data_IF_292968796344
#
_entry.id   IF_292968796344
#
_cell.length_a   1.000
_cell.length_b   1.000
_cell.length_c   1.000
_cell.angle_alpha   90.00
_cell.angle_beta   90.00
_cell.angle_gamma   90.00
#
_symmetry.space_group_name_H-M   'P 1'
#
loop_
_entity.id
_entity.type
_entity.pdbx_description
1 polymer ?
#
# COMPACT_ATOMS: atom_id res chain seq x y z
N UNK A 1 -28.83 24.99 8.83
CA UNK A 1 -28.84 24.72 10.18
C UNK A 1 -30.09 25.04 11.20
N UNK A 2 -30.78 24.73 12.07
CA UNK A 2 -31.23 25.31 12.78
C UNK A 2 -30.78 25.00 14.51
N UNK A 3 -29.74 25.79 14.86
CA UNK A 3 -29.41 25.96 16.22
C UNK A 3 -29.98 25.89 17.26
N UNK A 4 -31.16 27.10 17.13
CA UNK A 4 -31.73 27.04 18.59
C UNK A 4 -33.07 26.31 18.56
N UNK A 5 -33.07 25.87 17.34
CA UNK A 5 -34.22 24.19 17.53
C UNK A 5 -33.01 22.74 17.67
N UNK A 6 -31.73 23.54 17.71
CA UNK A 6 -30.67 22.24 17.93
C UNK A 6 -30.46 21.45 16.70
N UNK A 7 -30.77 21.72 16.09
CA UNK A 7 -30.57 20.73 14.26
C UNK A 7 -29.84 21.43 13.17
N UNK A 8 -28.78 20.49 12.97
CA UNK A 8 -27.61 20.74 11.79
C UNK A 8 -27.74 19.56 10.58
N UNK A 9 -27.35 20.40 9.74
CA UNK A 9 -27.01 19.46 8.53
C UNK A 9 -25.68 20.39 7.49
N UNK A 10 -24.59 18.77 7.57
CA UNK A 10 -23.38 19.30 6.88
C UNK A 10 -23.85 18.38 5.66
N UNK A 11 -23.61 19.24 4.34
CA UNK A 11 -23.83 19.15 3.11
C UNK A 11 -22.09 19.37 2.70
N UNK A 12 -22.19 18.27 1.63
CA UNK A 12 -20.35 18.23 1.17
C UNK A 12 -20.69 19.21 -0.05
N UNK A 13 -19.20 20.08 -0.10
CA UNK A 13 -19.30 21.15 -1.51
C UNK A 13 -18.07 20.80 -2.00
N UNK A 14 -17.53 21.19 -3.19
CA UNK A 14 -16.09 20.48 -3.70
C UNK A 14 -16.26 19.13 -4.19
N UNK A 15 -15.49 18.80 -3.52
CA UNK A 15 -15.23 17.55 -3.84
C UNK A 15 -15.56 16.33 -2.88
N UNK A 16 -16.02 16.82 -1.85
CA UNK A 16 -16.88 15.89 -0.64
C UNK A 16 -18.42 15.90 -1.40
N UNK A 17 -19.06 15.12 -1.02
CA UNK A 17 -20.22 13.78 -1.34
C UNK A 17 -20.72 13.47 -0.20
N UNK A 18 -22.38 13.65 -0.27
CA UNK A 18 -23.05 13.17 0.51
C UNK A 18 -23.40 14.72 2.33
N UNK A 19 -23.96 13.47 2.85
CA UNK A 19 -24.33 14.66 3.71
C UNK A 19 -24.34 14.12 5.32
N UNK A 20 -24.35 14.69 6.42
CA UNK A 20 -24.79 14.45 7.62
C UNK A 20 -26.10 15.28 8.27
N UNK A 21 -26.72 14.68 8.79
CA UNK A 21 -27.88 15.27 9.41
C UNK A 21 -27.37 14.92 11.19
N UNK A 22 -28.04 16.04 11.67
CA UNK A 22 -27.58 15.83 13.70
C UNK A 22 -29.11 16.79 14.64
N UNK A 23 -28.83 16.37 15.90
CA UNK A 23 -29.60 17.04 16.45
C UNK A 23 -28.36 17.11 17.76
N UNK A 24 -28.87 18.19 18.71
CA UNK A 24 -28.51 17.99 20.26
C UNK A 24 -29.26 18.70 21.26
N UNK A 25 -29.54 18.54 22.10
CA UNK A 25 -30.36 19.19 22.91
C UNK A 25 -29.40 19.58 24.39
N UNK A 26 -29.25 20.96 24.80
CA UNK A 26 -28.70 21.19 26.02
C UNK A 26 -28.96 20.95 27.30
N UNK A 27 -28.30 21.17 28.23
CA UNK A 27 -29.01 20.85 29.76
C UNK A 27 -29.61 22.47 30.18
N UNK A 28 -29.50 22.65 31.36
CA UNK A 28 -29.92 23.99 31.65
C UNK A 28 -28.40 24.84 31.91
N UNK A 29 -28.36 26.47 31.93
CA UNK A 29 -29.07 26.89 31.68
C UNK A 29 -29.40 27.01 29.83
N UNK A 30 -28.76 26.67 28.97
CA UNK A 30 -28.66 26.83 27.12
C UNK A 30 -29.92 25.85 26.57
N UNK A 31 -30.55 24.95 27.66
CA UNK A 31 -31.61 24.32 27.19
C UNK A 31 -32.71 23.67 28.13
N UNK A 32 -33.41 22.59 27.41
CA UNK A 32 -34.68 22.45 28.03
C UNK A 32 -34.61 20.60 29.09
N UNK A 33 -32.66 19.97 28.19
CA UNK A 33 -32.96 18.52 28.63
C UNK A 33 -31.99 18.58 29.76
N UNK A 34 -32.67 17.38 30.66
CA UNK A 34 -31.36 16.78 31.89
C UNK A 34 -30.31 16.61 32.00
N UNK A 35 -29.63 16.88 30.51
CA UNK A 35 -28.35 16.12 30.23
C UNK A 35 -27.93 16.86 28.92
N UNK A 36 -26.96 16.31 28.36
CA UNK A 36 -26.25 16.73 26.89
C UNK A 36 -26.63 15.44 26.18
N UNK A 37 -27.28 15.49 25.15
CA UNK A 37 -27.83 14.74 24.53
C UNK A 37 -27.09 15.39 22.73
N UNK A 38 -26.32 14.68 21.75
CA UNK A 38 -26.05 14.82 20.30
C UNK A 38 -26.91 13.50 19.74
N UNK A 39 -27.11 13.70 18.38
CA UNK A 39 -27.37 12.48 17.83
C UNK A 39 -26.82 13.20 16.40
N UNK A 40 -25.77 11.91 15.80
CA UNK A 40 -25.43 12.16 14.07
C UNK A 40 -25.79 10.99 13.27
N UNK A 41 -26.42 11.32 11.96
CA UNK A 41 -26.43 10.47 11.03
C UNK A 41 -26.11 10.84 9.74
N UNK A 42 -26.10 9.47 9.05
CA UNK A 42 -25.57 9.90 7.54
C UNK A 42 -24.59 9.47 6.47
N UNK A 43 -23.92 9.67 5.61
CA UNK A 43 -22.98 9.51 5.18
C UNK A 43 -22.30 10.79 4.03
N UNK A 44 -21.01 10.90 3.90
CA UNK A 44 -19.76 11.82 3.40
C UNK A 44 -18.91 10.67 2.96
N UNK A 45 -18.41 11.44 1.46
CA UNK A 45 -17.21 10.95 1.12
C UNK A 45 -16.47 12.07 0.47
N UNK A 46 -15.19 11.36 0.53
CA UNK A 46 -13.93 12.71 -0.11
C UNK A 46 -13.33 11.37 -1.04
N UNK A 47 -13.20 12.05 -2.12
CA UNK A 47 -12.28 11.28 -3.21
C UNK A 47 -12.86 9.55 -3.07
N UNK A 48 -11.90 8.35 -2.62
CA UNK A 48 -11.89 7.08 -2.88
C UNK A 48 -12.09 7.18 -0.95
N UNK A 49 -12.40 7.88 -0.41
CA UNK A 49 -12.66 7.45 1.10
C UNK A 49 -14.07 7.75 1.02
N UNK A 50 -15.10 7.05 2.07
CA UNK A 50 -16.60 6.78 2.12
C UNK A 50 -16.79 6.94 3.42
N UNK A 51 -17.63 7.62 4.66
CA UNK A 51 -17.70 7.04 5.66
C UNK A 51 -19.32 7.48 5.72
N UNK A 52 -19.76 6.20 6.93
CA UNK A 52 -21.01 5.98 7.17
C UNK A 52 -21.49 5.91 8.15
N UNK A 53 -21.94 6.53 9.11
CA UNK A 53 -22.44 6.44 10.66
C UNK A 53 -24.15 6.62 11.27
N UNK A 54 -24.53 6.52 12.37
CA UNK A 54 -25.67 6.63 13.28
C UNK A 54 -24.67 6.68 14.79
N UNK A 55 -24.72 8.11 15.25
CA UNK A 55 -24.34 7.88 16.51
C UNK A 55 -24.82 8.80 17.54
N UNK A 56 -25.27 8.43 18.90
CA UNK A 56 -25.81 8.72 20.23
C UNK A 56 -24.93 9.12 21.16
N UNK A 57 -24.88 10.18 21.67
CA UNK A 57 -23.90 10.56 22.57
C UNK A 57 -24.77 11.46 23.44
N UNK A 58 -24.58 10.91 24.89
CA UNK A 58 -25.30 10.94 25.99
C UNK A 58 -24.87 11.51 27.45
N UNK A 59 -24.34 12.59 27.90
CA UNK A 59 -23.73 12.82 29.15
C UNK A 59 -24.95 13.44 30.26
N UNK A 60 -25.49 12.60 30.85
CA UNK A 60 -25.95 13.29 32.27
C UNK A 60 -26.21 14.27 33.52
N UNK A 61 -24.69 14.43 33.41
CA UNK A 61 -23.93 15.56 34.18
C UNK A 61 -23.10 15.63 33.62
N UNK A 62 -22.63 16.97 33.60
CA UNK A 62 -21.79 18.02 32.93
C UNK A 62 -21.34 17.47 31.72
N UNK A 63 -20.17 17.05 30.81
CA UNK A 63 -19.98 17.25 29.38
C UNK A 63 -18.91 15.80 29.13
N UNK A 64 -19.00 15.01 30.05
CA UNK A 64 -18.40 13.50 30.09
C UNK A 64 -19.44 12.55 29.82
N UNK A 65 -19.87 11.98 28.67
CA UNK A 65 -20.79 11.43 28.31
C UNK A 65 -20.82 10.05 27.85
N UNK A 66 -21.66 9.28 27.20
CA UNK A 66 -21.09 7.93 26.81
C UNK A 66 -21.66 7.64 25.03
N UNK A 67 -20.84 7.30 24.12
CA UNK A 67 -21.38 7.85 22.90
C UNK A 67 -21.49 6.19 22.19
N UNK A 68 -22.54 5.86 21.45
CA UNK A 68 -23.37 4.59 21.09
C UNK A 68 -23.69 4.93 20.11
N UNK A 69 -24.03 3.68 19.19
CA UNK A 69 -23.85 3.82 17.18
C UNK A 69 -22.68 2.80 16.83
N UNK A 70 -23.01 2.99 15.56
CA UNK A 70 -22.14 2.35 14.89
C UNK A 70 -21.54 3.41 13.62
N UNK A 71 -20.32 3.01 13.16
CA UNK A 71 -20.37 3.91 11.55
C UNK A 71 -19.34 2.92 10.65
N UNK A 72 -19.06 2.94 9.70
CA UNK A 72 -18.48 2.37 8.43
C UNK A 72 -17.26 3.41 7.92
N UNK A 73 -16.13 3.25 8.06
CA UNK A 73 -14.86 4.07 6.82
C UNK A 73 -14.30 2.89 6.29
N UNK A 74 -14.76 3.49 4.98
CA UNK A 74 -14.09 2.72 3.59
C UNK A 74 -13.91 3.01 2.88
N UNK A 75 -12.51 2.10 1.90
CA UNK A 75 -12.59 2.41 0.24
C UNK A 75 -12.54 1.68 -0.55
N UNK A 76 -12.00 1.66 -1.73
CA UNK A 76 -11.87 0.39 -2.43
C UNK A 76 -10.96 -0.53 -2.21
N UNK A 77 -10.35 -0.72 -1.40
CA UNK A 77 -9.77 -1.66 -0.68
C UNK A 77 -9.73 -2.25 0.88
N UNK A 78 -10.21 -1.41 1.39
CA UNK A 78 -10.53 -2.08 2.76
C UNK A 78 -11.50 -1.34 3.61
N UNK A 79 -12.37 -1.69 4.74
CA UNK A 79 -13.49 -0.92 5.66
C UNK A 79 -12.89 -0.98 7.44
N UNK A 80 -13.27 -0.57 7.78
CA UNK A 80 -13.30 -0.33 9.17
C UNK A 80 -14.12 0.06 9.91
N UNK A 81 -15.06 -1.13 11.18
CA UNK A 81 -16.54 -0.94 11.41
C UNK A 81 -16.04 0.21 12.75
N UNK A 82 -16.68 1.10 12.76
CA UNK A 82 -16.47 1.98 14.38
C UNK A 82 -17.20 1.59 15.17
N UNK A 83 -17.54 1.34 16.36
CA UNK A 83 -18.47 1.35 17.19
C UNK A 83 -18.27 1.91 19.20
N UNK A 84 -19.41 2.72 19.04
CA UNK A 84 -19.73 3.38 20.06
C UNK A 84 -19.13 2.48 21.20
N UNK A 85 -18.29 3.43 22.08
CA UNK A 85 -17.86 2.15 23.44
C UNK A 85 -17.49 3.78 24.24
N UNK A 86 -18.19 3.82 25.32
CA UNK A 86 -18.14 5.27 26.75
C UNK A 86 -17.68 6.29 25.86
N UNK A 87 -16.45 6.99 26.06
CA UNK A 87 -16.01 8.60 25.56
C UNK A 87 -15.19 8.15 24.07
N UNK A 88 -15.59 7.02 23.40
CA UNK A 88 -14.73 6.22 22.23
C UNK A 88 -15.56 5.75 21.18
N UNK A 89 -14.48 5.17 20.27
CA UNK A 89 -15.05 4.34 19.25
C UNK A 89 -13.82 2.98 19.53
N UNK A 90 -14.62 2.14 19.27
CA UNK A 90 -13.70 0.86 19.27
C UNK A 90 -13.67 0.15 17.56
N UNK A 91 -12.24 -0.05 17.44
CA UNK A 91 -11.81 0.36 15.52
C UNK A 91 -11.66 -1.29 15.13
N UNK A 92 -12.70 -1.60 14.29
CA UNK A 92 -12.33 -3.14 13.69
C UNK A 92 -12.12 -3.41 12.72
N UNK A 93 -11.15 -3.74 11.58
CA UNK A 93 -11.27 -3.86 10.02
C UNK A 93 -11.52 -4.74 9.69
N UNK A 94 -12.85 -4.86 9.06
CA UNK A 94 -13.56 -5.77 7.61
C UNK A 94 -12.58 -6.81 6.94
N UNK A 95 -12.76 -7.72 7.08
CA UNK A 95 -11.42 -8.53 6.39
C UNK A 95 -9.95 -8.32 6.48
N UNK A 96 -9.97 -7.32 7.75
CA UNK A 96 -8.09 -7.31 8.02
C UNK A 96 -8.21 -7.09 9.55
N UNK A 97 -6.78 -8.17 9.42
CA UNK A 97 -6.35 -7.98 11.21
C UNK A 97 -6.00 -6.23 11.44
N UNK A 98 -7.03 -5.56 11.84
CA UNK A 98 -6.60 -4.17 12.37
C UNK A 98 -7.38 -4.23 13.90
N UNK A 99 -7.27 -4.00 14.43
CA UNK A 99 -8.29 -3.42 15.45
C UNK A 99 -7.59 -2.09 15.95
N UNK A 100 -8.43 -0.68 17.06
CA UNK A 100 -7.97 -0.07 17.32
C UNK A 100 -9.16 0.64 18.19
N UNK A 101 -8.78 1.75 19.29
CA UNK A 101 -9.71 2.97 19.83
C UNK A 101 -9.33 4.11 19.38
N UNK A 102 -10.50 4.81 19.07
CA UNK A 102 -10.26 6.10 19.02
C UNK A 102 -11.12 6.76 20.41
N UNK A 103 -10.36 7.15 21.47
CA UNK A 103 -10.80 8.06 23.10
C UNK A 103 -11.05 9.67 22.22
N UNK A 104 -12.19 10.05 22.46
CA UNK A 104 -12.49 11.81 22.29
C UNK A 104 -11.81 12.62 23.47
N UNK A 105 -11.65 11.85 24.36
CA UNK A 105 -11.31 12.51 25.72
C UNK A 105 -10.71 12.57 26.95
N UNK A 106 -9.22 12.05 26.62
CA UNK A 106 -8.42 13.13 25.73
C UNK A 106 -8.52 12.40 24.38
N UNK A 107 -8.17 13.17 23.23
CA UNK A 107 -8.15 12.74 21.38
C UNK A 107 -7.29 11.90 22.15
N UNK A 108 -6.81 10.57 21.28
CA UNK A 108 -6.59 9.52 21.29
C UNK A 108 -6.62 8.53 20.77
N UNK A 109 -5.52 8.20 19.15
CA UNK A 109 -5.90 6.61 18.91
C UNK A 109 -4.78 5.80 18.90
N UNK A 110 -5.43 4.72 19.54
CA UNK A 110 -4.50 3.69 19.25
C UNK A 110 -4.70 2.66 18.71
N UNK A 111 -3.72 1.56 17.60
CA UNK A 111 -4.08 0.92 16.84
C UNK A 111 -2.90 -0.17 16.84
N UNK A 112 -3.18 -1.25 16.33
CA UNK A 112 -2.29 -2.56 15.44
C UNK A 112 -2.99 -3.36 14.38
N UNK A 113 -2.13 -3.34 13.87
CA UNK A 113 -2.41 -4.09 12.50
C UNK A 113 -1.41 -5.34 12.89
N UNK A 114 -2.27 -6.75 12.48
CA UNK A 114 -0.74 -7.81 12.76
C UNK A 114 -1.72 -9.26 12.04
N UNK A 115 -0.99 -8.95 10.58
CA UNK A 115 -1.26 -10.12 9.95
C UNK A 115 -1.15 -9.62 8.43
N UNK A 116 -1.26 -10.53 7.06
CA UNK A 116 -1.89 -10.77 5.67
C UNK A 116 -2.19 -9.01 5.53
N UNK A 117 -1.40 -8.44 4.71
CA UNK A 117 -1.95 -7.55 3.70
C UNK A 117 -2.87 -8.17 2.55
N UNK A 118 -3.72 -6.80 2.30
CA UNK A 118 -4.85 -7.27 1.11
C UNK A 118 -4.01 -7.47 -0.13
N UNK A 119 -4.47 -8.59 -1.03
CA UNK A 119 -4.01 -8.54 -2.09
C UNK A 119 -2.66 -9.19 -2.66
N UNK A 120 -2.45 -10.16 -1.13
CA UNK A 120 -0.95 -10.47 -1.24
C UNK A 120 0.32 -9.73 -1.17
N UNK A 121 -0.09 -8.55 -0.94
CA UNK A 121 1.36 -7.84 -0.62
C UNK A 121 2.25 -8.20 0.92
N UNK A 122 2.44 -9.31 1.88
CA UNK A 122 3.22 -9.99 2.53
C UNK A 122 2.35 -9.53 3.52
N UNK A 123 2.87 -9.53 4.34
CA UNK A 123 2.43 -9.06 6.21
C UNK A 123 3.04 -7.95 6.86
N UNK A 124 2.34 -7.65 7.45
CA UNK A 124 2.37 -6.02 8.41
C UNK A 124 1.89 -6.06 9.79
N UNK A 125 2.98 -6.54 10.60
CA UNK A 125 3.00 -6.32 12.01
C UNK A 125 3.06 -4.54 12.87
N UNK A 126 2.12 -3.84 12.81
CA UNK A 126 2.25 -2.38 12.65
C UNK A 126 1.06 -2.18 14.16
N UNK A 127 1.93 -1.20 15.22
CA UNK A 127 1.12 -0.54 15.54
C UNK A 127 1.10 0.88 16.06
N UNK A 128 0.49 1.89 16.84
CA UNK A 128 0.86 3.42 16.63
C UNK A 128 -0.20 3.80 17.70
N UNK A 129 0.27 4.82 18.14
CA UNK A 129 -0.81 6.08 19.28
C UNK A 129 -0.27 7.18 18.61
N UNK A 130 -1.37 8.14 19.05
CA UNK A 130 -1.17 9.32 18.11
C UNK A 130 -1.91 10.13 19.12
N UNK A 131 -2.00 11.15 19.81
CA UNK A 131 -0.48 11.75 19.55
C UNK A 131 0.65 11.05 20.02
N UNK A 132 1.95 11.16 19.73
CA UNK A 132 2.92 10.10 20.08
C UNK A 132 3.41 9.34 18.99
N UNK A 133 4.21 7.77 18.86
CA UNK A 133 4.18 7.34 18.62
C UNK A 133 3.33 6.39 17.35
N UNK A 134 3.19 7.10 16.40
CA UNK A 134 2.17 7.11 15.39
C UNK A 134 2.33 5.74 14.68
N UNK A 135 3.50 4.84 14.87
CA UNK A 135 3.97 3.85 13.75
C UNK A 135 4.88 3.93 14.20
N UNK A 136 5.17 2.30 14.78
CA UNK A 136 6.37 1.30 14.52
C UNK A 136 5.81 -0.46 14.51
N UNK A 137 6.78 -1.07 13.54
CA UNK A 137 6.01 -2.42 13.21
C UNK A 137 7.37 -2.78 12.11
N UNK A 138 6.62 -4.23 11.70
CA UNK A 138 7.56 -4.90 10.77
C UNK A 138 6.48 -4.96 9.73
N UNK A 139 7.73 -5.19 8.43
CA UNK A 139 7.03 -5.71 7.12
C UNK A 139 7.54 -6.67 6.61
N UNK A 140 6.79 -8.04 6.02
CA UNK A 140 7.49 -9.03 5.76
C UNK A 140 6.91 -9.41 4.36
N UNK A 141 7.71 -9.77 3.06
CA UNK A 141 7.29 -9.81 2.03
C UNK A 141 8.30 -11.01 1.34
N UNK A 142 7.92 -12.42 1.25
CA UNK A 142 8.84 -13.41 1.00
C UNK A 142 10.08 -13.48 1.51
N UNK A 143 11.38 -13.10 1.67
CA UNK A 143 12.73 -13.22 2.21
C UNK A 143 12.88 -11.84 2.49
N UNK A 144 12.06 -10.80 2.43
CA UNK A 144 12.32 -9.08 2.31
C UNK A 144 11.75 -8.76 3.92
N UNK A 145 12.46 -8.41 5.24
CA UNK A 145 12.05 -8.12 6.50
C UNK A 145 12.64 -6.87 6.61
N UNK A 146 11.64 -5.86 6.62
CA UNK A 146 11.96 -4.43 7.01
C UNK A 146 10.99 -3.91 8.16
N UNK A 147 11.75 -2.89 8.94
CA UNK A 147 11.69 -2.14 9.93
C UNK A 147 10.45 -1.33 9.66
N UNK A 148 9.83 -0.93 10.46
CA UNK A 148 8.83 0.26 10.26
C UNK A 148 8.44 1.64 11.32
N UNK A 149 8.89 2.49 11.10
CA UNK A 149 8.95 3.64 12.25
C UNK A 149 8.37 4.90 11.96
N UNK A 150 7.21 5.45 12.12
CA UNK A 150 6.89 6.63 12.40
C UNK A 150 7.50 8.06 12.62
N UNK A 151 7.83 8.76 12.03
CA UNK A 151 8.18 10.14 11.64
C UNK A 151 7.66 11.42 11.85
N UNK A 152 8.33 12.46 11.42
CA UNK A 152 7.31 13.95 12.05
C UNK A 152 6.80 13.68 10.72
N UNK A 153 5.33 14.66 10.02
CA UNK A 153 4.86 14.89 9.13
C UNK A 153 4.24 13.53 8.21
N UNK A 154 3.64 12.41 9.29
CA UNK A 154 3.21 11.42 8.48
C UNK A 154 3.98 10.66 7.88
N UNK A 155 5.04 10.56 7.53
CA UNK A 155 6.46 9.83 6.51
C UNK A 155 6.66 8.72 8.02
N UNK A 156 6.93 7.49 6.95
CA UNK A 156 7.50 6.36 7.19
C UNK A 156 9.21 6.33 7.34
N UNK A 157 9.50 5.94 8.31
CA UNK A 157 10.92 5.76 8.10
C UNK A 157 10.97 3.90 7.57
N UNK A 158 11.51 3.70 6.71
CA UNK A 158 12.11 1.88 6.67
C UNK A 158 13.09 1.49 6.98
N UNK A 159 13.41 0.43 7.04
CA UNK A 159 15.25 -0.22 7.37
C UNK A 159 15.01 -1.60 7.08
N UNK A 160 16.07 -1.95 6.15
CA UNK A 160 16.43 -3.78 6.62
C UNK A 160 17.87 -3.72 6.06
N UNK A 161 17.55 -5.10 5.40
CA UNK A 161 19.20 -5.66 4.85
C UNK A 161 19.36 -5.15 4.12
N UNK A 162 20.36 -3.95 3.38
CA UNK A 162 20.72 -3.35 2.21
C UNK A 162 19.48 -2.41 2.27
N UNK A 163 18.73 -2.20 2.57
CA UNK A 163 17.87 -1.07 2.35
C UNK A 163 17.52 0.05 3.37
N UNK A 164 17.39 1.48 3.17
CA UNK A 164 17.27 2.01 3.99
C UNK A 164 16.50 3.17 3.31
N UNK A 165 15.47 4.19 3.73
CA UNK A 165 14.99 5.46 3.64
C UNK A 165 13.37 5.54 3.96
N UNK A 166 12.87 6.63 3.27
CA UNK A 166 11.57 7.18 3.88
C UNK A 166 10.74 7.07 2.88
N UNK A 167 9.48 7.28 3.45
CA UNK A 167 8.29 7.42 2.59
C UNK A 167 6.57 8.49 3.38
N UNK A 168 6.52 9.25 2.21
CA UNK A 168 5.15 10.06 3.25
C UNK A 168 4.53 10.63 1.86
N UNK A 169 3.78 11.60 2.58
CA UNK A 169 2.43 12.01 1.59
C UNK A 169 3.29 12.71 0.35
N UNK A 170 4.41 13.60 0.72
CA UNK A 170 5.02 14.16 -0.88
C UNK A 170 5.83 12.97 -1.70
N UNK A 171 6.45 12.24 -1.17
CA UNK A 171 7.40 11.31 -1.91
C UNK A 171 8.15 10.25 -1.23
N UNK A 172 9.12 9.61 -1.77
CA UNK A 172 9.70 8.71 -1.07
C UNK A 172 11.19 9.05 -1.76
N UNK A 173 12.18 8.81 -0.77
CA UNK A 173 13.72 8.61 -0.78
C UNK A 173 13.88 7.24 -0.09
N UNK A 174 14.87 6.50 -0.68
CA UNK A 174 15.11 5.26 -0.60
C UNK A 174 16.55 5.25 -1.15
N UNK A 175 17.57 4.31 -0.37
CA UNK A 175 19.16 4.10 -0.62
C UNK A 175 19.01 2.02 -0.23
N UNK A 176 20.05 2.00 -1.53
CA UNK A 176 20.24 0.48 -1.68
C UNK A 176 21.25 0.22 -1.87
N UNK A 177 22.07 -0.03 -0.47
CA UNK A 177 23.50 -0.67 -0.33
C UNK A 177 23.65 -2.77 -0.46
N UNK A 178 23.42 -3.13 -1.66
CA UNK A 178 23.27 -4.27 -1.66
C UNK A 178 22.50 -5.32 -0.90
N UNK A 179 21.35 -5.19 -1.62
CA UNK A 179 19.84 -5.16 -0.99
C UNK A 179 19.35 -6.70 -1.79
N UNK A 180 19.10 -7.59 -1.49
CA UNK A 180 18.99 -8.40 -1.96
C UNK A 180 17.26 -8.94 -1.95
N UNK A 181 17.02 -9.91 -3.30
CA UNK A 181 15.60 -10.34 -3.27
C UNK A 181 15.62 -11.84 -4.58
N UNK A 182 15.90 -12.51 -3.75
CA UNK A 182 16.28 -13.91 -4.71
C UNK A 182 17.80 -13.56 -5.44
N UNK A 183 17.67 -13.85 -6.70
CA UNK A 183 19.43 -13.77 -7.48
C UNK A 183 19.46 -12.47 -7.11
N UNK A 184 18.80 -11.22 -7.18
CA UNK A 184 18.60 -10.43 -7.46
C UNK A 184 19.65 -9.25 -6.39
N UNK A 185 20.29 -8.46 -6.73
CA UNK A 185 20.90 -7.55 -5.88
C UNK A 185 21.28 -5.89 -5.96
N UNK A 186 20.67 -5.31 -5.62
CA UNK A 186 20.58 -3.76 -5.48
C UNK A 186 21.07 -3.10 -5.57
N UNK A 187 22.21 -1.98 -5.46
CA UNK A 187 22.72 -0.75 -5.09
C UNK A 187 21.72 0.60 -5.56
N UNK A 188 21.93 1.88 -5.16
CA UNK A 188 21.32 3.16 -5.75
C UNK A 188 20.75 3.71 -4.50
N UNK A 189 19.85 4.36 -5.56
CA UNK A 189 19.23 5.23 -4.86
C UNK A 189 17.69 5.52 -5.71
N UNK A 190 16.32 5.49 -5.30
CA UNK A 190 15.18 5.71 -5.64
C UNK A 190 14.67 6.86 -4.79
N UNK A 191 14.33 8.11 -5.77
CA UNK A 191 13.76 9.60 -4.58
C UNK A 191 13.50 10.73 -5.61
N UNK A 192 12.64 11.08 -4.83
CA UNK A 192 12.00 12.26 -5.36
C UNK A 192 10.11 12.07 -5.06
N UNK A 193 9.14 13.19 -5.46
CA UNK A 193 8.11 13.69 -5.08
C UNK A 193 7.11 12.34 -5.90
N UNK A 194 5.99 11.86 -5.62
CA UNK A 194 5.41 11.24 -6.01
C UNK A 194 4.82 11.13 -7.80
N UNK A 195 4.72 12.47 -8.00
CA UNK A 195 4.70 13.15 -9.51
C UNK A 195 5.54 12.81 -10.38
N UNK A 196 7.06 12.39 -9.39
CA UNK A 196 8.14 12.15 -10.29
C UNK A 196 8.95 11.59 -9.06
N UNK A 197 9.71 9.91 -9.32
CA UNK A 197 10.46 9.66 -8.88
C UNK A 197 11.72 9.21 -9.48
N UNK A 198 12.50 9.26 -9.25
CA UNK A 198 13.69 8.93 -9.91
C UNK A 198 14.30 7.66 -9.70
N UNK A 199 14.75 7.42 -10.31
CA UNK A 199 15.28 5.56 -9.88
C UNK A 199 17.25 5.74 -10.96
N UNK A 200 18.16 5.88 -9.71
CA UNK A 200 19.87 5.36 -10.38
C UNK A 200 20.45 4.28 -9.54
N UNK A 201 19.86 2.81 -9.72
CA UNK A 201 20.23 1.40 -9.36
C UNK A 201 21.55 1.05 -10.14
N UNK A 202 22.24 0.28 -9.58
CA UNK A 202 22.77 -1.05 -10.03
C UNK A 202 22.51 -2.24 -9.77
N UNK A 203 22.10 -2.74 -10.69
CA UNK A 203 21.59 -4.24 -10.89
C UNK A 203 22.49 -5.43 -10.87
N UNK A 204 22.39 -6.85 -9.85
CA UNK A 204 23.69 -7.76 -10.23
C UNK A 204 22.24 -8.90 -10.18
N UNK A 205 22.82 -9.71 -10.55
CA UNK A 205 21.77 -10.97 -11.26
C UNK A 205 22.52 -12.26 -11.81
N UNK A 206 22.97 -13.06 -11.29
CA UNK A 206 23.36 -14.17 -12.01
C UNK A 206 24.89 -14.02 -12.96
N UNK A 207 25.81 -13.46 -11.97
CA UNK A 207 27.09 -12.73 -12.41
C UNK A 207 27.12 -11.72 -12.87
N UNK A 208 25.99 -11.23 -13.60
CA UNK A 208 25.72 -9.87 -15.03
C UNK A 208 25.93 -8.90 -14.03
N UNK A 209 26.00 -7.11 -13.66
CA UNK A 209 25.87 -6.38 -14.18
C UNK A 209 25.32 -5.33 -14.58
N UNK A 210 24.17 -4.71 -14.68
CA UNK A 210 23.75 -2.96 -15.31
C UNK A 210 23.79 -2.15 -14.08
N UNK A 211 23.69 -1.00 -14.96
CA UNK A 211 23.19 0.25 -14.43
C UNK A 211 21.77 0.55 -14.98
N UNK A 212 20.85 0.66 -14.37
CA UNK A 212 19.51 0.97 -14.12
C UNK A 212 19.51 2.75 -13.80
N UNK A 213 19.08 3.62 -14.94
CA UNK A 213 18.36 4.82 -14.83
C UNK A 213 16.81 4.56 -15.35
N UNK A 214 15.81 5.50 -14.05
CA UNK A 214 14.67 5.49 -14.60
C UNK A 214 14.14 5.99 -13.63
N UNK A 215 12.48 6.34 -13.87
CA UNK A 215 11.45 6.99 -13.50
C UNK A 215 10.11 6.51 -13.41
N UNK A 216 9.62 6.77 -12.07
CA UNK A 216 8.66 6.35 -12.12
C UNK A 216 7.57 7.62 -12.05
N UNK A 217 5.74 7.76 -12.33
CA UNK A 217 4.95 9.53 -12.06
C UNK A 217 3.89 9.32 -12.69
N UNK A 218 3.08 10.10 -13.06
CA UNK A 218 1.79 9.79 -13.70
C UNK A 218 1.60 9.15 -14.67
N UNK A 219 2.75 8.84 -15.67
CA UNK A 219 3.11 8.65 -17.07
C UNK A 219 3.56 6.56 -17.04
N UNK A 220 3.49 6.23 -15.46
CA UNK A 220 3.97 4.91 -15.66
C UNK A 220 5.22 4.86 -15.02
N UNK A 221 6.46 3.97 -15.03
CA UNK A 221 7.34 3.62 -14.86
C UNK A 221 8.69 2.89 -16.46
N UNK A 222 9.56 3.97 -16.61
CA UNK A 222 10.59 3.83 -17.50
C UNK A 222 12.03 3.54 -16.87
N UNK A 223 12.69 2.17 -17.24
CA UNK A 223 14.04 1.93 -16.73
C UNK A 223 14.51 1.73 -18.58
N UNK A 224 15.83 2.23 -18.40
CA UNK A 224 16.94 2.16 -19.13
C UNK A 224 18.17 1.22 -18.64
N UNK A 225 18.35 0.34 -19.05
CA UNK A 225 19.67 -0.40 -18.90
C UNK A 225 20.83 -0.16 -19.29
N UNK A 226 21.76 -0.73 -18.73
CA UNK A 226 23.26 -0.02 -19.36
C UNK A 226 23.88 -1.48 -19.21
N UNK A 227 24.99 -1.52 -19.25
CA UNK A 227 26.40 -2.85 -19.04
C UNK A 227 25.90 -4.32 -19.75
N UNK A 228 25.94 -5.28 -18.93
CA UNK A 228 25.74 -6.44 -19.33
C UNK A 228 24.42 -6.95 -19.95
N UNK A 229 23.93 -5.94 -19.55
CA UNK A 229 21.96 -5.57 -19.82
C UNK A 229 21.76 -4.45 -21.06
N UNK A 230 21.81 -4.59 -21.77
CA UNK A 230 21.19 -2.83 -22.21
C UNK A 230 19.81 -2.87 -23.11
N UNK A 231 19.08 -1.40 -22.78
CA UNK A 231 18.12 -1.64 -23.69
C UNK A 231 16.79 -0.92 -22.37
N UNK A 232 15.68 -1.44 -23.12
CA UNK A 232 14.53 -0.34 -22.38
C UNK A 232 13.63 -0.98 -21.36
N UNK A 233 12.60 -0.68 -20.44
CA UNK A 233 11.26 -1.27 -20.16
C UNK A 233 10.46 -0.01 -19.31
N UNK A 234 9.27 -0.11 -19.60
CA UNK A 234 8.10 0.62 -19.41
C UNK A 234 6.97 -0.40 -18.79
N UNK A 235 6.19 0.38 -18.18
CA UNK A 235 5.27 0.19 -17.27
C UNK A 235 4.54 1.31 -17.52
N UNK A 236 3.14 1.23 -18.62
CA UNK A 236 1.73 1.93 -17.91
C UNK A 236 0.93 1.50 -18.72
N UNK A 237 0.00 0.69 -17.30
CA UNK A 237 -1.33 0.25 -17.79
C UNK A 237 -1.10 -1.75 -18.34
N UNK A 238 0.14 -1.50 -19.19
CA UNK A 238 1.19 -3.06 -20.01
C UNK A 238 2.57 -2.67 -19.77
N UNK A 239 3.09 -3.72 -19.64
CA UNK A 239 4.72 -3.57 -19.91
C UNK A 239 5.10 -3.76 -21.21
N UNK A 240 6.30 -3.42 -21.77
CA UNK A 240 6.65 -2.91 -23.10
C UNK A 240 8.16 -2.79 -22.12
N UNK A 241 9.03 -3.84 -23.54
CA UNK A 241 10.72 -3.51 -23.53
C UNK A 241 10.83 -4.72 -24.33
N UNK A 242 12.40 -4.02 -24.36
CA UNK A 242 13.78 -4.95 -25.00
C UNK A 242 14.70 -5.10 -24.24
N UNK A 243 15.44 -5.82 -23.80
CA UNK A 243 16.55 -5.85 -23.17
C UNK A 243 17.60 -6.72 -23.97
N UNK A 244 18.53 -6.29 -24.16
CA UNK A 244 19.73 -7.45 -24.85
C UNK A 244 21.14 -7.77 -23.91
N UNK A 245 21.77 -8.23 -24.13
CA UNK A 245 22.68 -9.38 -23.14
C UNK A 245 23.55 -10.25 -24.69
N UNK A 246 25.16 -10.35 -24.08
CA UNK A 246 25.79 -11.02 -24.31
C UNK A 246 25.48 -12.68 -25.44
N UNK A 247 24.70 -13.33 -24.76
CA UNK A 247 24.49 -14.43 -25.05
C UNK A 247 22.52 -14.17 -25.55
N UNK A 248 21.97 -13.45 -25.96
CA UNK A 248 20.44 -13.13 -26.65
C UNK A 248 19.88 -11.46 -26.05
N UNK A 249 18.39 -11.99 -26.22
CA UNK A 249 17.80 -10.51 -26.26
C UNK A 249 16.30 -11.14 -25.59
N UNK A 250 15.66 -10.45 -24.59
CA UNK A 250 14.34 -10.47 -24.19
C UNK A 250 13.59 -9.52 -24.77
N UNK A 251 12.10 -10.10 -24.72
CA UNK A 251 10.86 -8.88 -24.74
C UNK A 251 10.30 -8.56 -23.94
N UNK A 252 9.66 -8.00 -23.43
CA UNK A 252 8.87 -8.04 -22.35
C UNK A 252 7.44 -7.20 -22.84
N UNK A 253 6.27 -7.86 -22.04
CA UNK A 253 4.92 -7.49 -22.75
C UNK A 253 3.94 -7.87 -21.83
N UNK A 254 2.56 -7.27 -21.60
CA UNK A 254 1.61 -7.56 -20.71
C UNK A 254 1.08 -6.82 -19.52
N UNK A 255 -0.45 -7.31 -19.26
CA UNK A 255 -0.78 -5.95 -18.39
C UNK A 255 -0.75 -6.25 -16.96
N UNK A 256 -0.45 -7.47 -16.33
CA UNK A 256 -0.05 -7.13 -15.30
C UNK A 256 1.25 -8.20 -14.82
N UNK A 257 0.90 -9.89 -14.35
CA UNK A 257 2.45 -10.27 -14.82
C UNK A 257 2.96 -9.78 -16.33
N UNK A 258 4.41 -9.65 -16.26
CA UNK A 258 4.43 -9.11 -17.77
C UNK A 258 5.16 -10.75 -17.82
N UNK A 259 4.41 -11.22 -19.35
CA UNK A 259 5.26 -11.70 -20.15
C UNK A 259 7.22 -11.77 -20.60
N UNK A 260 7.77 -12.45 -20.67
CA UNK A 260 9.06 -12.58 -21.73
C UNK A 260 9.28 -13.42 -22.44
N UNK A 261 9.72 -12.92 -24.00
CA UNK A 261 9.75 -13.62 -25.18
C UNK A 261 11.41 -13.48 -25.45
N UNK A 262 11.86 -14.47 -26.23
CA UNK A 262 13.20 -14.02 -26.59
C UNK A 262 13.99 -14.65 -27.08
N UNK A 263 15.58 -15.21 -27.15
CA UNK A 263 16.27 -15.37 -27.36
C UNK A 263 17.60 -15.42 -26.52
N UNK A 264 17.76 -17.04 -25.86
CA UNK A 264 18.81 -17.09 -24.62
C UNK A 264 19.75 -18.60 -25.54
N UNK A 265 21.23 -17.86 -25.60
CA UNK A 265 22.17 -18.80 -26.18
C UNK A 265 21.38 -19.76 -27.59
N UNK A 266 20.79 -19.60 -28.47
CA UNK A 266 20.12 -19.15 -29.37
C UNK A 266 18.86 -20.51 -29.45
N UNK A 267 18.50 -20.85 -28.02
CA UNK A 267 17.41 -21.04 -28.16
C UNK A 267 15.88 -20.18 -27.79
N UNK A 268 15.15 -20.61 -28.35
CA UNK A 268 13.73 -19.43 -27.86
C UNK A 268 13.35 -19.62 -26.67
N UNK A 269 13.02 -18.68 -25.93
CA UNK A 269 12.97 -19.08 -24.44
C UNK A 269 11.48 -17.85 -24.26
N UNK A 270 10.19 -18.56 -23.53
CA UNK A 270 8.98 -17.63 -23.48
C UNK A 270 8.68 -18.17 -21.82
N UNK A 271 8.65 -17.29 -20.89
CA UNK A 271 7.91 -17.18 -19.92
C UNK A 271 6.83 -16.14 -19.49
N UNK A 272 5.67 -17.03 -19.57
CA UNK A 272 4.42 -16.55 -19.22
C UNK A 272 4.08 -17.05 -17.99
N UNK A 273 3.88 -16.69 -16.58
CA UNK A 273 4.14 -17.61 -15.31
C UNK A 273 2.54 -18.10 -15.03
N UNK A 274 2.17 -19.07 -14.89
CA UNK A 274 3.73 -20.11 -14.29
C UNK A 274 4.60 -20.98 -15.12
N UNK A 275 4.30 -21.15 -16.35
CA UNK A 275 4.71 -21.52 -17.60
C UNK A 275 6.13 -21.25 -18.45
N UNK A 276 7.05 -21.90 -18.40
CA UNK A 276 8.05 -21.06 -18.72
C UNK A 276 8.67 -22.46 -20.54
N UNK A 277 8.96 -22.15 -21.40
CA UNK A 277 9.34 -22.61 -22.34
C UNK A 277 10.59 -22.26 -22.73
N UNK A 278 11.39 -23.06 -23.24
CA UNK A 278 13.19 -23.41 -23.35
C UNK A 278 12.95 -24.52 -24.32
N UNK A 279 13.73 -24.01 -25.43
CA UNK A 279 13.93 -25.15 -26.92
C UNK A 279 13.27 -25.94 -27.44
N UNK A 280 11.92 -26.07 -26.82
CA UNK A 280 10.85 -27.19 -27.20
C UNK A 280 9.97 -27.49 -25.89
N UNK A 281 10.64 -27.62 -24.62
CA UNK A 281 10.37 -28.05 -23.13
C UNK A 281 9.15 -27.10 -22.72
N UNK A 282 8.74 -27.41 -22.35
CA UNK A 282 7.64 -26.64 -21.59
C UNK A 282 7.66 -26.95 -19.97
N UNK A 283 7.84 -25.94 -19.16
CA UNK A 283 7.81 -26.50 -17.48
C UNK A 283 6.76 -25.67 -17.14
N UNK A 284 5.70 -26.24 -15.99
CA UNK A 284 4.86 -25.89 -15.11
C UNK A 284 5.61 -25.41 -14.07
N UNK A 285 6.23 -23.88 -13.50
CA UNK A 285 6.85 -23.76 -12.47
C UNK A 285 6.16 -24.07 -11.23
N UNK A 286 4.62 -24.23 -11.01
CA UNK A 286 3.66 -24.01 -10.09
C UNK A 286 3.98 -25.35 -10.00
N UNK A 287 3.34 -25.91 -10.76
CA UNK A 287 3.50 -27.99 -10.27
C UNK A 287 4.67 -29.04 -11.11
N UNK A 288 5.83 -28.07 -11.49
CA UNK A 288 6.99 -28.83 -11.22
C UNK A 288 7.18 -29.99 -11.98
N UNK A 289 6.54 -29.79 -13.02
CA UNK A 289 6.00 -30.66 -13.72
C UNK A 289 7.14 -29.91 -15.53
N UNK A 290 7.51 -31.22 -16.74
CA UNK A 290 8.25 -30.54 -17.33
C UNK A 290 7.69 -31.69 -18.67
N UNK A 291 7.26 -30.81 -19.79
CA UNK A 291 6.64 -31.93 -21.12
C UNK A 291 7.67 -31.19 -22.37
N UNK A 292 7.60 -31.69 -23.38
CA UNK A 292 8.13 -32.05 -24.94
C UNK A 292 9.98 -32.28 -24.69
N UNK A 293 10.50 -32.25 -26.20
CA UNK A 293 11.97 -32.94 -26.39
C UNK A 293 12.63 -31.73 -26.40
N UNK A 294 14.01 -31.46 -26.06
CA UNK A 294 14.41 -30.17 -25.83
C UNK A 294 15.65 -30.78 -27.03
N UNK A 295 16.37 -29.84 -27.71
CA UNK A 295 17.46 -29.77 -28.59
C UNK A 295 18.77 -30.20 -27.40
N UNK A 296 19.74 -30.41 -26.99
CA UNK A 296 21.04 -29.88 -26.39
C UNK A 296 22.06 -29.21 -26.91
N UNK A 297 22.24 -28.24 -27.53
CA UNK A 297 23.49 -27.52 -28.28
C UNK A 297 24.62 -28.04 -27.67
N UNK A 298 25.22 -29.06 -28.63
CA UNK A 298 26.48 -29.51 -27.98
C UNK A 298 27.62 -28.20 -27.29
N UNK A 299 27.47 -27.18 -27.89
CA UNK A 299 28.59 -25.52 -27.37
C UNK A 299 28.41 -25.10 -25.76
N UNK A 300 27.10 -25.84 -25.52
CA UNK A 300 27.01 -25.72 -24.02
C UNK A 300 27.09 -26.96 -22.78
N UNK A 301 27.82 -27.72 -23.00
CA UNK A 301 28.67 -28.92 -22.62
C UNK A 301 30.18 -28.36 -22.40
N UNK A 302 30.25 -28.44 -20.87
CA UNK A 302 31.88 -28.34 -20.87
C UNK A 302 33.12 -29.38 -21.41
#
# INVERSE_FOLDING_TARGET
ADLGAGSFGLQGEGAWRGSLWGSFCLPQPLGRCPGLLARVQGALAYGELAFQGDYTYRAEKGYLGVLSGEGRLSTPYWAVLAQGRGLGLDLLGEGLPLSGRLDLSPFRLAYRYAGALPRGLGELWAEGVYPGEWLKGRYRYGEVALSLKGLQGFQVGVSGAGVSGEVGPKGVAFRFEGFRYGPLTLSGRMEGPWREVGLNLALMAWGRKAEVEGRYGGEGLVLEFHGDLEGQVAWQEAWKGKVAFKEGSLELSGKQVPELQGEVLGERVRLAWPRLEVGGVRLDLAARQAEGEGRILKALLP
#
